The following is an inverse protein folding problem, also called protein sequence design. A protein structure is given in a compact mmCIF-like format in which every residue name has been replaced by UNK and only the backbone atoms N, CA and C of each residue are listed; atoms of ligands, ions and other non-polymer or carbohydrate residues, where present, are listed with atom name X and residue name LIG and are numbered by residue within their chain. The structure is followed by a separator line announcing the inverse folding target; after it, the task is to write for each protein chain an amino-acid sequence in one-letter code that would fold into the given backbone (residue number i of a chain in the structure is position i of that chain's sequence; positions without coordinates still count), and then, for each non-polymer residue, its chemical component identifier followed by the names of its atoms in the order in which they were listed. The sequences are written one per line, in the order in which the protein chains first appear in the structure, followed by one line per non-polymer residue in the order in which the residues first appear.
data_IF_232769527903
#
_entry.id   IF_232769527903
#
_cell.length_a   1.000
_cell.length_b   1.000
_cell.length_c   1.000
_cell.angle_alpha   90.00
_cell.angle_beta   90.00
_cell.angle_gamma   90.00
#
_symmetry.space_group_name_H-M   'P 1'
#
loop_
_entity.id
_entity.type
_entity.pdbx_description
1 polymer ?
#
# COMPACT_ATOMS: atom_id res chain seq x y z
N UNK A 1 5.51 -9.80 26.26
CA UNK A 1 4.75 -10.09 25.24
C UNK A 1 3.93 -8.66 24.91
N UNK A 2 4.15 -7.85 23.50
CA UNK A 2 3.29 -7.62 22.73
C UNK A 2 1.50 -7.90 22.68
N UNK A 3 0.96 -7.07 23.37
CA UNK A 3 -0.56 -7.48 23.13
C UNK A 3 -1.61 -6.65 22.03
N UNK A 4 -1.87 -7.74 20.97
CA UNK A 4 -2.52 -7.04 19.82
C UNK A 4 -4.01 -6.23 20.48
N UNK A 5 -4.57 -6.74 21.84
CA UNK A 5 -5.93 -5.44 22.17
C UNK A 5 -5.60 -4.41 22.89
N UNK A 6 -3.92 -3.84 22.99
CA UNK A 6 -3.50 -2.91 23.31
C UNK A 6 -1.82 -2.39 22.85
N UNK A 7 -2.37 -1.31 21.96
CA UNK A 7 -0.12 -1.25 21.20
C UNK A 7 0.44 0.11 21.89
N UNK A 8 -0.69 0.50 23.23
CA UNK A 8 0.50 1.27 23.70
C UNK A 8 1.96 0.91 24.15
N UNK A 9 2.56 1.84 24.03
CA UNK A 9 3.87 1.66 24.47
C UNK A 9 3.64 1.65 25.90
N UNK A 10 4.58 0.34 26.19
CA UNK A 10 4.55 0.17 28.35
C UNK A 10 5.58 1.37 28.33
N UNK A 11 5.83 1.72 29.56
CA UNK A 11 6.56 2.66 30.34
C UNK A 11 8.51 1.73 29.96
N UNK A 12 8.17 0.52 30.02
CA UNK A 12 9.31 -0.34 29.69
C UNK A 12 9.76 -0.10 28.43
N UNK A 13 9.16 -0.23 27.59
CA UNK A 13 9.56 -0.18 26.53
C UNK A 13 9.81 1.31 25.35
N UNK A 14 8.90 2.26 26.23
CA UNK A 14 9.34 3.82 25.98
C UNK A 14 11.21 3.60 26.63
N UNK A 15 11.38 3.49 27.96
CA UNK A 15 12.20 3.70 28.22
C UNK A 15 13.68 2.93 27.38
N UNK A 16 13.06 1.55 26.94
CA UNK A 16 14.29 1.54 25.97
C UNK A 16 14.04 2.26 24.20
N UNK A 17 13.54 2.70 23.85
CA UNK A 17 13.41 3.45 22.79
C UNK A 17 14.07 4.68 23.39
N UNK A 18 14.29 5.42 24.44
CA UNK A 18 15.03 6.48 24.92
C UNK A 18 15.96 6.47 24.76
N UNK A 19 16.66 5.35 24.95
CA UNK A 19 17.81 5.31 25.03
C UNK A 19 18.60 4.79 24.14
N UNK A 20 17.74 4.48 22.96
CA UNK A 20 17.88 4.37 21.61
C UNK A 20 18.16 5.40 20.74
N UNK A 21 19.20 5.20 19.48
CA UNK A 21 19.57 6.17 18.67
C UNK A 21 18.45 5.92 17.09
N UNK A 22 18.71 4.82 17.59
CA UNK A 22 18.10 3.91 16.05
C UNK A 22 16.88 3.02 16.75
N UNK A 23 15.94 3.37 16.07
CA UNK A 23 14.60 2.38 16.57
C UNK A 23 13.99 1.23 14.85
N UNK A 24 14.71 -0.10 15.20
CA UNK A 24 14.30 -0.70 14.10
C UNK A 24 12.93 -1.68 14.56
N UNK A 25 12.23 -1.81 13.40
CA UNK A 25 10.52 -2.08 13.62
C UNK A 25 10.60 -3.32 12.44
N UNK A 26 10.49 -4.97 13.48
CA UNK A 26 10.29 -6.31 12.46
C UNK A 26 9.35 -6.48 12.77
N UNK A 27 8.39 -6.29 11.28
CA UNK A 27 6.72 -6.30 11.37
C UNK A 27 5.86 -5.35 12.05
N UNK A 28 4.65 -5.53 11.50
CA UNK A 28 3.61 -5.04 11.76
C UNK A 28 3.81 -3.95 13.04
N UNK A 29 4.54 -4.40 13.88
CA UNK A 29 4.52 -3.62 15.57
C UNK A 29 4.74 -2.19 15.16
N UNK A 30 5.91 -1.90 14.06
CA UNK A 30 5.85 -0.45 13.68
C UNK A 30 4.56 0.37 13.07
N UNK A 31 3.98 -0.64 12.51
CA UNK A 31 2.84 0.08 11.53
C UNK A 31 1.96 0.28 12.53
N UNK A 32 1.79 -0.37 13.86
CA UNK A 32 1.06 -0.18 14.67
C UNK A 32 1.06 0.45 15.21
N UNK A 33 2.63 1.00 15.77
CA UNK A 33 2.85 2.23 16.62
C UNK A 33 3.19 3.71 15.84
N UNK A 34 3.13 3.27 14.55
CA UNK A 34 2.99 4.51 13.90
C UNK A 34 2.81 5.89 14.32
N UNK A 35 1.36 5.06 14.17
CA UNK A 35 -0.11 6.05 14.49
C UNK A 35 0.00 6.64 16.29
N UNK A 36 0.79 6.23 16.77
CA UNK A 36 0.56 6.49 18.29
C UNK A 36 1.89 7.77 19.18
N UNK A 37 2.07 7.93 20.18
CA UNK A 37 3.02 8.86 19.98
C UNK A 37 4.49 8.60 20.10
N UNK A 38 4.77 8.55 19.12
CA UNK A 38 6.47 7.81 19.01
C UNK A 38 7.18 8.76 19.42
N UNK A 39 9.08 8.05 20.29
CA UNK A 39 9.53 9.33 20.74
C UNK A 39 10.02 10.04 19.75
N UNK A 40 10.29 11.19 20.07
CA UNK A 40 10.86 12.35 18.85
C UNK A 40 11.90 12.12 19.04
N UNK A 41 12.58 12.95 17.98
CA UNK A 41 14.34 12.81 17.24
C UNK A 41 14.74 11.47 17.56
N UNK A 42 13.91 10.21 16.80
CA UNK A 42 14.87 9.64 16.75
C UNK A 42 14.56 8.70 15.88
N UNK A 43 15.57 8.26 15.01
CA UNK A 43 15.68 7.43 13.69
C UNK A 43 14.65 5.93 13.66
N UNK A 44 13.38 5.87 13.02
CA UNK A 44 12.77 4.94 13.20
C UNK A 44 12.63 4.32 11.78
N UNK A 45 13.00 2.66 11.76
CA UNK A 45 12.81 1.92 10.48
C UNK A 45 12.15 0.96 10.64
N UNK A 46 11.08 0.90 9.45
CA UNK A 46 10.02 -0.26 9.64
C UNK A 46 10.44 -1.26 8.84
N UNK A 47 10.79 -2.56 9.07
CA UNK A 47 10.54 -4.30 7.93
C UNK A 47 9.40 -4.52 7.82
N UNK A 48 8.93 -4.73 6.64
CA UNK A 48 7.37 -5.51 7.17
C UNK A 48 8.04 -7.12 6.46
N UNK A 49 9.14 -7.30 6.55
CA UNK A 49 9.18 -8.93 6.20
C UNK A 49 8.69 -9.84 7.46
N UNK A 50 8.03 -10.72 6.80
CA UNK A 50 7.88 -11.87 7.91
C UNK A 50 8.45 -12.28 8.50
N UNK A 51 9.61 -12.75 7.74
CA UNK A 51 10.29 -13.78 8.55
C UNK A 51 11.82 -13.91 8.05
N UNK A 52 12.76 -14.50 8.50
CA UNK A 52 14.39 -14.38 8.01
C UNK A 52 14.58 -14.81 6.41
N UNK A 53 13.48 -15.82 5.79
CA UNK A 53 13.59 -16.03 4.60
C UNK A 53 12.88 -15.43 3.37
N UNK A 54 11.92 -14.18 4.14
CA UNK A 54 12.03 -13.25 3.21
C UNK A 54 12.52 -11.75 3.51
N UNK A 55 13.64 -11.81 4.56
CA UNK A 55 14.46 -10.87 4.83
C UNK A 55 15.96 -11.39 3.96
N UNK A 56 16.05 -12.55 3.42
CA UNK A 56 17.15 -13.21 3.43
C UNK A 56 17.02 -12.98 1.61
N UNK A 57 15.75 -13.26 1.69
CA UNK A 57 15.16 -13.04 -0.30
C UNK A 57 15.96 -11.83 -1.57
N UNK A 58 15.54 -12.12 -1.91
CA UNK A 58 15.40 -10.55 -3.03
C UNK A 58 14.91 -9.66 -2.40
N UNK A 59 14.16 -9.28 -1.88
CA UNK A 59 13.36 -8.46 -0.91
C UNK A 59 14.13 -8.20 -0.32
N UNK A 60 15.00 -8.20 1.27
CA UNK A 60 15.65 -8.01 2.09
C UNK A 60 17.31 -7.67 1.33
N UNK A 61 17.71 -8.50 0.56
CA UNK A 61 19.04 -8.34 -0.12
C UNK A 61 18.96 -7.13 -1.34
N UNK A 62 17.77 -6.10 -1.69
CA UNK A 62 17.78 -5.55 -2.96
C UNK A 62 18.34 -4.09 -2.30
N UNK A 63 19.34 -3.51 -3.08
CA UNK A 63 20.43 -2.25 -2.70
C UNK A 63 19.62 -1.31 -2.43
N UNK A 64 19.44 -1.16 -1.19
CA UNK A 64 19.16 0.23 -0.50
C UNK A 64 19.29 1.52 -1.65
N UNK A 65 20.40 2.17 -2.06
CA UNK A 65 20.00 3.17 -2.65
C UNK A 65 19.66 3.32 -4.08
N UNK A 66 19.69 1.75 -4.25
CA UNK A 66 18.80 1.87 -5.75
C UNK A 66 18.00 2.24 -6.01
N UNK A 67 16.90 1.44 -4.70
CA UNK A 67 15.52 1.24 -4.55
C UNK A 67 14.86 2.59 -4.05
N UNK A 68 16.13 3.68 -3.65
CA UNK A 68 15.66 4.94 -2.90
C UNK A 68 15.61 5.77 -3.83
N UNK A 69 16.56 5.10 -4.96
CA UNK A 69 16.62 6.55 -6.39
C UNK A 69 15.36 6.51 -7.45
N UNK A 70 14.90 4.88 -7.48
CA UNK A 70 13.81 4.57 -7.77
C UNK A 70 12.52 5.32 -7.27
N UNK A 71 12.07 5.07 -6.01
CA UNK A 71 11.45 5.58 -5.36
C UNK A 71 11.10 7.20 -5.55
N UNK A 72 12.39 7.90 -5.69
CA UNK A 72 12.24 9.38 -5.79
C UNK A 72 12.26 9.91 -7.18
N UNK A 73 12.94 8.55 -8.13
CA UNK A 73 11.90 8.37 -9.75
C UNK A 73 10.99 8.66 -10.23
N UNK A 74 10.32 7.70 -9.14
CA UNK A 74 8.53 7.32 -9.26
C UNK A 74 8.39 8.93 -8.69
N UNK A 75 7.83 9.39 -7.96
CA UNK A 75 7.88 10.52 -6.99
C UNK A 75 7.94 11.71 -7.95
N UNK A 76 9.11 11.90 -8.87
CA UNK A 76 9.19 13.02 -9.47
C UNK A 76 8.18 12.99 -10.74
N UNK A 77 7.87 11.17 -11.24
CA UNK A 77 7.16 11.32 -12.51
C UNK A 77 5.81 11.80 -12.35
N UNK A 78 5.29 11.39 -10.88
CA UNK A 78 4.02 11.42 -10.77
C UNK A 78 3.96 13.28 -10.57
N UNK A 79 4.61 13.98 -10.20
CA UNK A 79 5.17 15.11 -9.83
C UNK A 79 4.90 16.06 -11.03
N UNK A 80 5.50 15.27 -11.87
CA UNK A 80 5.72 16.08 -13.78
C UNK A 80 4.42 16.28 -14.29
N UNK A 81 3.66 14.92 -13.83
CA UNK A 81 2.55 14.36 -14.83
C UNK A 81 1.14 14.87 -15.04
N UNK A 82 1.10 15.19 -16.38
CA UNK A 82 -0.29 16.78 -16.79
C UNK A 82 -1.08 14.82 -16.77
N UNK A 83 -1.51 13.54 -16.66
CA UNK A 83 -2.32 12.72 -16.80
C UNK A 83 -1.22 11.21 -16.15
N UNK A 84 -1.91 10.57 -15.89
CA UNK A 84 -2.17 9.53 -14.96
C UNK A 84 -2.94 8.60 -14.79
N UNK A 85 -3.09 7.33 -16.12
CA UNK A 85 -4.16 6.61 -16.46
C UNK A 85 -3.99 5.14 -16.10
N UNK A 86 -4.87 4.75 -15.16
CA UNK A 86 -4.56 2.97 -14.31
C UNK A 86 -5.85 2.04 -14.75
N UNK A 87 -5.34 1.29 -15.69
CA UNK A 87 -6.28 0.09 -15.88
C UNK A 87 -5.89 -1.29 -15.17
N UNK A 88 -6.71 -2.18 -15.53
CA UNK A 88 -6.25 -3.68 -15.02
C UNK A 88 -7.27 -4.74 -15.45
N UNK A 89 -7.46 -5.72 -15.75
CA UNK A 89 -7.59 -6.86 -16.70
C UNK A 89 -9.26 -6.96 -15.92
N UNK A 90 -9.36 -6.94 -14.63
CA UNK A 90 -10.84 -6.80 -13.96
C UNK A 90 -11.64 -5.83 -14.25
N UNK A 91 -10.92 -5.01 -15.05
CA UNK A 91 -12.45 -4.06 -15.30
C UNK A 91 -12.12 -2.60 -14.29
N UNK A 92 -10.96 -2.34 -14.07
CA UNK A 92 -10.27 -1.03 -13.66
C UNK A 92 -9.91 -0.10 -14.57
N UNK A 93 -10.82 1.44 -14.73
CA UNK A 93 -10.11 2.27 -15.27
C UNK A 93 -10.39 3.72 -14.71
N UNK A 94 -9.37 4.54 -14.51
CA UNK A 94 -9.26 5.71 -13.71
C UNK A 94 -8.18 6.41 -14.22
N UNK A 95 -8.67 7.91 -14.12
CA UNK A 95 -7.89 9.03 -14.43
C UNK A 95 -7.89 10.26 -13.65
N UNK A 96 -6.67 10.95 -13.42
CA UNK A 96 -6.12 11.97 -13.32
C UNK A 96 -5.00 13.06 -13.25
N UNK A 97 -5.13 14.28 -12.99
CA UNK A 97 -4.01 14.61 -12.79
C UNK A 97 -3.11 14.99 -11.58
N UNK A 98 -2.13 13.98 -11.30
CA UNK A 98 -1.85 13.97 -9.73
C UNK A 98 -1.38 15.04 -9.50
N UNK A 99 -1.88 15.70 -7.93
CA UNK A 99 -1.25 16.33 -6.75
C UNK A 99 0.10 16.47 -5.91
N UNK A 100 1.01 16.15 -6.19
CA UNK A 100 2.14 15.23 -5.15
C UNK A 100 1.85 16.77 -4.48
N UNK A 101 2.30 16.51 -2.80
CA UNK A 101 2.41 17.30 -1.66
C UNK A 101 4.06 17.06 -2.25
N UNK A 102 4.70 18.59 -2.17
CA UNK A 102 5.89 18.77 -1.72
C UNK A 102 6.99 17.75 -0.88
N UNK A 103 5.94 17.39 0.72
CA UNK A 103 6.71 16.87 1.62
C UNK A 103 6.13 15.75 1.63
N UNK A 104 6.79 14.85 1.57
CA UNK A 104 6.37 13.06 1.96
C UNK A 104 5.21 13.21 3.47
N UNK A 105 4.21 12.55 3.39
CA UNK A 105 3.12 12.42 4.41
C UNK A 105 2.80 11.41 5.13
N UNK A 106 2.64 11.09 6.49
CA UNK A 106 2.01 9.72 6.56
C UNK A 106 2.57 8.58 6.55
N UNK A 107 2.10 7.41 5.84
CA UNK A 107 2.92 6.29 5.55
C UNK A 107 4.46 6.35 5.13
N UNK A 108 5.33 7.22 4.39
CA UNK A 108 6.43 7.78 3.91
C UNK A 108 6.95 8.86 4.50
N UNK A 109 6.52 8.98 6.00
CA UNK A 109 7.18 9.73 6.93
C UNK A 109 8.19 8.80 7.81
N UNK A 110 7.50 7.40 7.52
CA UNK A 110 8.87 6.57 8.82
C UNK A 110 9.65 5.95 7.17
N UNK A 111 10.69 5.52 7.62
CA UNK A 111 11.79 4.98 6.44
C UNK A 111 11.34 3.48 6.72
N UNK A 112 10.86 2.84 5.48
CA UNK A 112 10.70 1.45 4.84
C UNK A 112 11.93 0.78 4.72
N UNK A 113 12.35 -0.47 5.07
CA UNK A 113 13.58 -1.16 4.58
C UNK A 113 13.31 -2.23 4.46
N UNK A 114 13.03 -3.42 3.38
CA UNK A 114 13.90 -2.11 1.83
C UNK A 114 12.23 -1.45 1.38
N UNK A 115 13.01 -0.29 0.67
CA UNK A 115 11.58 0.20 0.43
C UNK A 115 11.10 -0.32 -0.65
N UNK A 116 10.04 -0.32 -0.31
CA UNK A 116 8.68 -1.30 -1.55
C UNK A 116 7.04 -0.30 -2.13
N UNK A 117 7.08 0.68 -1.48
CA UNK A 117 5.75 1.56 -2.06
C UNK A 117 5.95 2.94 -2.20
N UNK A 118 5.65 3.29 -3.00
CA UNK A 118 5.97 4.83 -3.94
C UNK A 118 5.35 5.97 -2.45
N UNK A 119 5.78 7.27 -2.76
CA UNK A 119 5.02 7.78 -2.10
C UNK A 119 3.36 8.52 -2.83
N UNK A 120 2.47 7.80 -1.36
CA UNK A 120 1.07 8.21 -1.77
C UNK A 120 0.61 9.30 -3.14
N UNK A 121 -0.71 8.80 -3.71
CA UNK A 121 -0.74 10.12 -4.68
C UNK A 121 -2.54 10.50 -4.56
N UNK A 122 -2.34 11.47 -4.17
CA UNK A 122 -3.61 12.18 -3.55
C UNK A 122 -5.04 11.72 -4.86
N UNK A 123 -5.74 11.04 -4.04
CA UNK A 123 -6.89 10.77 -4.97
C UNK A 123 -7.91 11.82 -5.62
N UNK A 124 -7.59 13.15 -5.31
CA UNK A 124 -8.83 13.98 -5.42
C UNK A 124 -9.46 14.89 -6.85
N UNK A 125 -7.99 14.21 -7.67
CA UNK A 125 -8.01 14.86 -8.81
C UNK A 125 -8.53 13.63 -9.57
N UNK A 126 -8.69 12.48 -9.17
CA UNK A 126 -8.95 11.04 -10.29
C UNK A 126 -10.40 10.65 -9.76
N UNK A 127 -10.64 10.41 -11.17
CA UNK A 127 -12.03 9.90 -11.37
C UNK A 127 -12.16 8.27 -12.08
N UNK A 128 -13.14 8.01 -12.09
CA UNK A 128 -13.04 6.49 -13.01
C UNK A 128 -13.97 5.38 -12.11
N UNK A 129 -13.35 4.02 -12.67
CA UNK A 129 -14.08 2.57 -11.81
C UNK A 129 -12.90 2.02 -11.35
N UNK A 130 -13.07 1.75 -9.79
CA UNK A 130 -11.78 0.35 -9.57
C UNK A 130 -12.40 -0.57 -9.12
N UNK A 131 -12.23 -1.92 -10.35
CA UNK A 131 -12.66 -3.16 -9.72
C UNK A 131 -11.21 -3.54 -8.39
N UNK A 132 -12.22 -4.17 -7.19
CA UNK A 132 -11.78 -4.49 -5.99
C UNK A 132 -11.61 -6.12 -5.89
N UNK A 133 -10.34 -6.15 -5.50
CA UNK A 133 -10.17 -7.63 -5.39
C UNK A 133 -10.52 -8.81 -4.56
N UNK A 134 -11.81 -8.38 -4.33
CA UNK A 134 -12.94 -9.52 -3.78
C UNK A 134 -13.03 -9.06 -2.35
N UNK A 135 -12.23 -8.01 -1.74
CA UNK A 135 -12.52 -8.08 -0.66
C UNK A 135 -12.40 -6.28 -0.15
N UNK A 136 -13.09 -5.75 0.98
CA UNK A 136 -12.25 -4.75 1.85
C UNK A 136 -11.54 -5.09 2.95
N UNK A 137 -10.70 -3.98 3.41
CA UNK A 137 -9.83 -4.17 4.40
C UNK A 137 -9.54 -3.08 4.91
N UNK A 138 -9.62 -3.25 6.62
CA UNK A 138 -8.97 -2.04 7.37
C UNK A 138 -7.83 -2.18 8.11
N UNK A 139 -7.47 -1.21 8.90
CA UNK A 139 -6.08 -0.99 9.56
C UNK A 139 -5.70 -2.62 10.40
N UNK A 140 -6.63 -2.51 10.61
CA UNK A 140 -6.24 -4.43 11.36
C UNK A 140 -7.24 -4.41 12.93
N UNK A 141 -7.42 -5.52 13.25
CA UNK A 141 -8.31 -6.36 14.43
C UNK A 141 -7.99 -5.31 15.68
N UNK A 142 -6.83 -4.44 15.80
CA UNK A 142 -6.89 -3.60 17.09
C UNK A 142 -7.59 -2.59 17.12
N UNK A 143 -8.08 -1.84 15.70
CA UNK A 143 -9.02 -0.75 15.84
C UNK A 143 -10.55 -0.71 15.85
N UNK A 144 -11.03 -1.94 15.44
CA UNK A 144 -12.03 -2.75 15.40
C UNK A 144 -12.43 -3.63 15.06
N UNK A 145 -13.59 -4.69 15.44
CA UNK A 145 -14.04 -5.81 15.31
C UNK A 145 -14.33 -6.14 13.97
N UNK A 146 -14.38 -7.08 12.94
CA UNK A 146 -15.28 -7.09 11.74
C UNK A 146 -13.90 -6.10 10.59
N UNK A 147 -12.71 -6.28 10.55
CA UNK A 147 -12.11 -4.68 10.03
C UNK A 147 -12.29 -5.02 8.35
N UNK A 148 -12.30 -6.75 8.25
CA UNK A 148 -12.85 -7.07 7.01
C UNK A 148 -13.62 -7.51 6.04
N UNK A 149 -14.21 -7.44 5.12
CA UNK A 149 -15.46 -7.61 4.32
C UNK A 149 -14.69 -8.56 2.95
N UNK A 150 -15.32 -9.85 3.03
CA UNK A 150 -15.32 -10.49 1.73
C UNK A 150 -16.60 -10.60 0.54
N UNK A 151 -16.37 -10.44 -0.55
CA UNK A 151 -17.69 -10.11 -1.32
C UNK A 151 -17.39 -11.63 -2.28
N UNK A 152 -18.25 -12.40 -2.55
CA UNK A 152 -19.14 -13.31 -3.18
C UNK A 152 -18.69 -13.18 -4.98
N UNK A 153 -19.38 -11.64 -5.00
CA UNK A 153 -18.81 -11.45 -6.84
C UNK A 153 -18.46 -9.97 -7.17
N UNK A 154 -17.74 -9.84 -7.99
CA UNK A 154 -16.90 -8.63 -8.53
C UNK A 154 -18.11 -7.57 -8.24
N UNK A 155 -16.87 -6.61 -7.05
CA UNK A 155 -17.21 -5.44 -6.84
C UNK A 155 -16.88 -4.11 -7.21
N UNK A 156 -17.46 -3.16 -7.73
CA UNK A 156 -16.31 -1.70 -8.21
C UNK A 156 -16.91 -0.99 -7.35
N UNK A 157 -15.80 -0.08 -7.09
CA UNK A 157 -16.00 0.88 -6.39
C UNK A 157 -15.93 2.76 -7.71
N UNK A 158 -16.61 3.38 -7.98
CA UNK A 158 -17.07 4.41 -8.38
C UNK A 158 -16.77 5.79 -7.77
N UNK A 159 -15.41 6.41 -8.44
CA UNK A 159 -14.73 7.44 -7.88
C UNK A 159 -14.65 8.74 -8.84
N UNK A 160 -15.28 9.83 -7.80
CA UNK A 160 -15.91 11.21 -8.82
C UNK A 160 -14.66 11.83 -8.14
N UNK A 161 -13.63 12.62 -8.58
CA UNK A 161 -12.65 13.75 -7.94
C UNK A 161 -12.39 13.73 -6.47
N UNK A 162 -11.63 12.30 -5.79
CA UNK A 162 -11.21 12.39 -4.44
C UNK A 162 -12.52 11.35 -3.87
N UNK A 163 -13.55 11.39 -4.19
CA UNK A 163 -15.08 10.95 -3.80
C UNK A 163 -15.29 9.23 -4.19
N UNK A 164 -15.91 8.05 -2.87
CA UNK A 164 -16.44 7.49 -3.71
C UNK A 164 -18.06 7.47 -3.60
N UNK A 165 -18.28 7.42 -5.25
CA UNK A 165 -19.49 7.92 -5.46
C UNK A 165 -20.84 6.86 -5.37
N UNK A 166 -20.21 5.44 -5.22
CA UNK A 166 -21.04 4.36 -4.79
C UNK A 166 -20.51 3.30 -5.32
N UNK A 167 -20.42 2.37 -4.79
CA UNK A 167 -20.27 0.84 -5.62
C UNK A 167 -21.43 -0.18 -6.53
N UNK A 168 -20.58 -0.66 -7.92
CA UNK A 168 -21.45 -1.37 -8.33
C UNK A 168 -21.23 -2.99 -8.00
N UNK A 169 -22.35 -4.01 -8.32
CA UNK A 169 -21.73 -5.20 -8.40
C UNK A 169 -23.37 -6.05 -8.19
N UNK A 170 -23.30 -6.91 -7.12
CA UNK A 170 -24.66 -7.79 -7.02
C UNK A 170 -25.32 -6.96 -5.68
N UNK A 171 -26.27 -6.88 -5.87
CA UNK A 171 -26.94 -6.07 -4.83
C UNK A 171 -26.72 -6.13 -3.35
N UNK A 172 -26.35 -7.93 -3.26
CA UNK A 172 -25.70 -8.09 -1.65
C UNK A 172 -24.93 -7.52 -1.17
N UNK A 173 -23.49 -7.74 -2.20
CA UNK A 173 -22.08 -7.29 -1.73
C UNK A 173 -22.11 -5.85 -1.71
N UNK A 174 -22.89 -4.72 -2.54
CA UNK A 174 -23.13 -3.45 -2.15
C UNK A 174 -23.46 -3.29 -1.70
N UNK A 175 -24.97 -4.01 -0.71
CA UNK A 175 -25.72 -3.40 0.23
C UNK A 175 -24.14 -3.42 1.90
N UNK A 176 -23.73 -4.55 1.83
CA UNK A 176 -22.45 -5.10 2.32
C UNK A 176 -21.53 -3.87 2.45
N UNK A 177 -21.29 -3.84 1.13
CA UNK A 177 -20.10 -2.84 1.04
C UNK A 177 -20.61 -1.30 1.80
N UNK A 178 -21.43 -0.54 1.37
CA UNK A 178 -21.95 0.26 2.29
C UNK A 178 -22.79 0.34 3.50
N UNK A 179 -22.57 -0.64 4.11
CA UNK A 179 -23.11 -0.87 5.57
C UNK A 179 -22.26 -1.36 5.72
N UNK A 180 -20.90 -1.59 5.93
CA UNK A 180 -19.46 -1.82 6.58
C UNK A 180 -19.16 -0.22 6.30
N UNK A 181 -18.77 0.50 5.02
CA UNK A 181 -18.27 1.96 5.81
C UNK A 181 -19.50 3.21 6.21
N UNK A 182 -20.68 2.74 6.39
CA UNK A 182 -21.66 3.60 7.72
C UNK A 182 -21.18 3.15 8.83
N UNK A 183 -21.08 1.55 9.07
CA UNK A 183 -20.25 1.29 10.06
C UNK A 183 -18.87 2.17 10.90
N UNK A 184 -18.08 1.88 10.03
CA UNK A 184 -16.52 2.47 10.51
C UNK A 184 -16.87 4.15 10.59
N UNK A 185 -17.35 4.67 9.61
CA UNK A 185 -17.52 6.20 9.42
C UNK A 185 -17.96 6.48 10.89
N UNK A 186 -19.43 5.94 11.04
CA UNK A 186 -20.18 5.86 12.30
C UNK A 186 -19.24 6.14 13.88
N UNK A 187 -18.01 4.99 13.81
CA UNK A 187 -17.85 4.49 14.92
C UNK A 187 -16.56 5.29 15.09
N UNK A 188 -15.98 5.95 13.88
CA UNK A 188 -14.59 7.08 14.19
C UNK A 188 -15.13 9.00 13.78
N UNK A 189 -16.70 9.13 13.71
CA UNK A 189 -17.02 10.05 13.12
C UNK A 189 -16.49 10.85 12.01
N UNK A 190 -16.09 10.40 10.57
CA UNK A 190 -15.41 10.76 9.48
C UNK A 190 -15.95 10.40 8.94
N UNK A 191 -15.55 11.31 7.50
CA UNK A 191 -16.20 11.32 6.12
C UNK A 191 -16.42 9.73 5.26
N UNK A 192 -17.67 9.32 5.24
CA UNK A 192 -17.56 8.04 4.79
C UNK A 192 -16.80 7.90 3.25
N UNK A 193 -17.04 8.83 2.76
CA UNK A 193 -17.11 8.79 0.85
C UNK A 193 -15.48 9.59 0.77
N UNK A 194 -14.65 9.68 1.43
CA UNK A 194 -13.60 10.47 1.56
C UNK A 194 -12.75 9.50 0.71
N UNK A 195 -11.93 9.52 -0.57
CA UNK A 195 -10.75 9.11 -1.19
C UNK A 195 -9.70 9.57 -1.06
N UNK A 196 -8.59 9.29 -0.10
CA UNK A 196 -7.60 10.07 0.23
C UNK A 196 -6.10 10.16 -0.45
N UNK A 197 -6.21 8.92 -0.98
CA UNK A 197 -4.64 8.65 -1.87
C UNK A 197 -4.66 6.90 -2.22
N UNK A 198 -3.72 7.20 -2.83
CA UNK A 198 -3.61 5.52 -3.67
C UNK A 198 -2.06 5.27 -3.83
N UNK A 199 -1.50 4.03 -3.75
CA UNK A 199 -0.31 3.78 -4.25
C UNK A 199 -0.15 2.67 -4.53
N UNK A 200 0.66 2.19 -5.52
CA UNK A 200 1.35 0.77 -5.41
C UNK A 200 2.48 0.44 -5.07
N UNK A 201 2.46 -1.31 -5.12
CA UNK A 201 4.34 -1.70 -5.13
C UNK A 201 4.60 -1.77 -5.99
N UNK A 202 6.30 -1.53 -5.48
CA UNK A 202 7.31 -1.52 -6.51
C UNK A 202 8.84 -2.02 -6.31
N UNK A 203 8.59 -3.33 -5.57
CA UNK A 203 9.80 -3.95 -5.17
C UNK A 203 9.40 -5.79 -5.98
N UNK A 204 10.16 -5.71 -6.58
CA UNK A 204 9.62 -7.52 -7.38
C UNK A 204 9.71 -8.01 -6.50
N UNK A 205 10.31 -8.83 -5.62
CA UNK A 205 10.32 -9.52 -4.77
C UNK A 205 9.89 -9.59 -3.17
N UNK A 206 8.94 -8.56 -3.65
CA UNK A 206 7.55 -8.74 -2.34
C UNK A 206 6.81 -9.87 -2.05
N UNK A 207 7.18 -10.59 -1.79
CA UNK A 207 6.17 -11.95 -1.91
C UNK A 207 5.27 -12.26 -0.79
N UNK A 208 4.22 -12.87 -0.54
CA UNK A 208 3.15 -13.33 0.23
C UNK A 208 3.04 -14.59 0.08
N UNK A 209 3.37 -15.65 0.97
CA UNK A 209 3.29 -17.14 0.62
C UNK A 209 2.44 -17.81 1.34
N UNK A 210 1.88 -17.06 1.95
CA UNK A 210 0.58 -17.53 2.65
C UNK A 210 -1.04 -17.24 2.08
N UNK A 211 -1.99 -17.88 2.55
CA UNK A 211 -3.59 -17.17 2.04
C UNK A 211 -3.73 -16.08 2.51
N UNK A 212 -4.08 -15.28 1.96
CA UNK A 212 -4.65 -13.84 2.31
C UNK A 212 -5.82 -13.58 3.31
N UNK A 213 -6.29 -14.94 3.11
CA UNK A 213 -7.56 -15.21 4.19
C UNK A 213 -7.25 -15.13 5.46
N UNK A 214 -6.07 -16.03 4.90
CA UNK A 214 -5.42 -16.56 6.79
C UNK A 214 -5.36 -15.88 8.05
N UNK A 215 -4.95 -14.46 7.14
CA UNK A 215 -4.68 -12.78 8.19
C UNK A 215 -4.47 -11.72 7.34
N UNK A 216 -5.69 -11.20 6.62
CA UNK A 216 -5.84 -9.72 6.14
C UNK A 216 -4.81 -9.03 6.45
N UNK A 217 -4.96 -8.90 7.69
CA UNK A 217 -4.22 -7.81 8.58
C UNK A 217 -2.39 -8.05 8.37
N UNK A 218 -2.15 -9.08 8.16
CA UNK A 218 -0.39 -9.75 8.58
C UNK A 218 -0.43 -9.79 6.45
N UNK A 219 -1.09 -9.97 5.57
CA UNK A 219 -1.16 -9.63 4.10
C UNK A 219 -1.53 -8.00 3.99
N UNK A 220 -1.54 -7.51 4.44
CA UNK A 220 -1.72 -5.88 4.02
C UNK A 220 -0.63 -5.49 4.50
N UNK A 221 0.07 -5.64 5.45
CA UNK A 221 1.12 -5.15 6.38
C UNK A 221 2.78 -5.54 5.76
N UNK A 222 2.57 -6.61 4.35
CA UNK A 222 3.42 -7.49 3.71
C UNK A 222 3.16 -7.34 2.27
N UNK A 223 2.15 -7.91 1.72
CA UNK A 223 2.38 -8.28 0.46
C UNK A 223 2.17 -6.67 -0.79
N UNK A 224 1.39 -5.26 0.38
CA UNK A 224 1.11 -4.17 -0.80
C UNK A 224 2.67 -3.63 -1.20
N UNK A 225 3.63 -3.93 -0.38
CA UNK A 225 4.88 -3.79 -1.26
C UNK A 225 5.15 -4.32 -2.90
N UNK A 226 4.33 -5.28 -3.47
CA UNK A 226 4.69 -5.96 -4.68
C UNK A 226 3.78 -5.27 -5.78
N UNK A 227 4.36 -4.93 -7.11
CA UNK A 227 3.79 -3.90 -7.63
C UNK A 227 2.40 -5.10 -8.23
N UNK A 228 2.34 -6.12 -7.80
CA UNK A 228 0.73 -6.88 -8.48
C UNK A 228 -0.50 -5.90 -7.38
N UNK A 229 0.26 -5.26 -6.88
CA UNK A 229 -1.09 -4.67 -5.73
C UNK A 229 -0.76 -3.51 -6.20
N UNK A 230 -1.95 -2.55 -6.05
CA UNK A 230 -2.41 -1.46 -5.63
C UNK A 230 -3.40 -1.27 -4.86
N UNK A 231 -3.41 -0.42 -4.18
CA UNK A 231 -4.00 0.29 -2.99
C UNK A 231 -4.59 1.68 -2.65
N UNK A 232 -5.74 1.77 -2.25
CA UNK A 232 -6.30 3.23 -1.68
C UNK A 232 -6.32 3.20 -0.41
N UNK A 233 -6.21 4.25 0.07
CA UNK A 233 -7.29 4.90 1.57
C UNK A 233 -8.01 5.56 1.54
N UNK A 234 -9.02 4.74 2.04
CA UNK A 234 -10.80 5.37 1.88
C UNK A 234 -10.96 5.65 3.30
N UNK A 235 -12.24 6.12 3.35
CA UNK A 235 -12.92 6.53 4.43
C UNK A 235 -12.17 7.22 5.71
N UNK A 236 -11.21 6.69 6.75
CA UNK A 236 -9.79 7.24 7.07
C UNK A 236 -8.76 7.50 6.46
N UNK A 237 -8.16 8.34 6.64
CA UNK A 237 -6.77 8.40 5.58
C UNK A 237 -5.41 7.37 6.17
N UNK A 238 -5.61 6.94 7.52
CA UNK A 238 -5.48 6.22 8.42
C UNK A 238 -5.53 5.20 9.18
N UNK A 239 -5.24 4.57 10.58
CA UNK A 239 -6.05 4.07 11.77
C UNK A 239 -6.50 5.20 12.18
N UNK A 240 -7.92 5.28 12.93
CA UNK A 240 -8.33 3.57 13.26
C UNK A 240 -9.52 3.62 11.93
N UNK A 241 -10.15 4.17 11.24
CA UNK A 241 -11.08 4.31 10.24
C UNK A 241 -10.62 4.46 8.85
N UNK A 242 -9.20 3.85 8.83
CA UNK A 242 -9.37 3.66 7.42
C UNK A 242 -10.04 2.30 7.01
N UNK A 243 -10.90 2.07 5.26
CA UNK A 243 -10.60 1.25 4.25
C UNK A 243 -9.86 1.24 3.18
N UNK A 244 -9.21 -0.14 2.87
CA UNK A 244 -8.10 -0.31 2.27
C UNK A 244 -9.37 -0.91 0.72
N UNK A 245 -9.37 -0.04 -0.13
CA UNK A 245 -9.43 -1.09 -1.69
C UNK A 245 -8.16 -1.31 -2.50
N UNK A 246 -8.20 -2.68 -2.99
CA UNK A 246 -7.16 -3.49 -3.35
C UNK A 246 -7.11 -4.10 -4.80
N UNK A 247 -6.46 -3.37 -5.74
CA UNK A 247 -6.93 -3.33 -6.83
C UNK A 247 -5.55 -5.09 -7.46
N UNK A 248 -5.72 -5.39 -8.62
CA UNK A 248 -4.59 -6.45 -9.06
C UNK A 248 -4.16 -6.54 -10.16
N UNK A 249 -2.74 -6.23 -10.36
CA UNK A 249 -2.39 -6.25 -11.75
C UNK A 249 -2.48 -5.25 -12.41
N UNK A 250 -2.39 -4.10 -11.70
CA UNK A 250 -2.07 -2.60 -12.39
C UNK A 250 -1.21 -2.41 -13.34
N UNK A 251 -1.97 -1.82 -14.55
CA UNK A 251 -1.01 -0.86 -15.67
C UNK A 251 -1.65 0.54 -15.25
N UNK A 252 -0.31 1.37 -15.02
CA UNK A 252 -0.02 2.49 -14.54
C UNK A 252 0.87 3.22 -15.67
N UNK A 253 -0.13 3.94 -16.40
CA UNK A 253 0.35 5.16 -17.26
C UNK A 253 0.66 6.41 -17.23
N UNK A 254 1.86 6.71 -16.83
CA UNK A 254 2.28 8.45 -16.76
C UNK A 254 2.43 9.04 -17.92
N UNK A 255 1.54 9.94 -18.49
CA UNK A 255 1.70 10.89 -19.52
C UNK A 255 2.26 9.87 -20.77
N UNK A 256 1.17 8.16 -20.75
CA UNK A 256 1.46 7.71 -21.96
C UNK A 256 2.43 6.59 -21.59
N UNK A 257 3.10 6.72 -20.96
CA UNK A 257 4.38 5.69 -20.56
C UNK A 257 3.87 4.73 -19.59
N UNK A 258 3.61 3.51 -19.76
CA UNK A 258 3.08 2.27 -18.89
C UNK A 258 4.62 2.05 -17.89
N UNK A 259 4.39 2.85 -16.54
CA UNK A 259 5.38 2.59 -16.10
C UNK A 259 5.12 1.46 -15.05
N UNK A 260 3.95 1.02 -14.69
CA UNK A 260 3.67 -0.31 -14.37
C UNK A 260 2.46 -1.25 -15.75
N UNK A 261 2.83 -2.43 -15.70
CA UNK A 261 2.13 -3.26 -16.85
C UNK A 261 1.61 -4.47 -16.55
N UNK A 262 0.66 -4.91 -16.17
CA UNK A 262 -0.37 -5.54 -15.68
C UNK A 262 0.43 -6.50 -14.67
N UNK A 263 0.62 -5.55 -13.16
CA UNK A 263 1.57 -6.03 -12.59
C UNK A 263 3.05 -5.86 -12.31
N UNK A 264 3.56 -5.30 -13.38
CA UNK A 264 5.15 -5.51 -13.65
C UNK A 264 5.61 -3.86 -13.36
N UNK A 265 6.33 -4.03 -12.53
CA UNK A 265 6.96 -2.61 -12.38
C UNK A 265 8.04 -2.14 -13.65
N UNK A 266 7.67 -1.45 -14.36
CA UNK A 266 9.33 -1.56 -15.46
C UNK A 266 10.08 -0.36 -15.26
N UNK A 267 10.90 -0.35 -14.23
CA UNK A 267 12.01 0.49 -13.61
C UNK A 267 12.42 1.45 -14.71
N UNK A 268 13.00 0.71 -15.58
CA UNK A 268 13.67 1.57 -16.91
C UNK A 268 12.91 2.41 -18.16
N UNK A 269 11.84 2.28 -17.48
CA UNK A 269 11.13 3.14 -17.84
C UNK A 269 10.78 5.19 -17.73
N UNK A 270 11.54 4.52 -16.23
CA UNK A 270 11.72 5.89 -15.64
C UNK A 270 12.60 6.91 -16.39
N UNK A 271 12.40 7.82 -16.13
CA UNK A 271 13.91 8.69 -16.40
C UNK A 271 14.72 8.71 -15.56
N UNK A 272 15.71 8.15 -16.00
CA UNK A 272 17.37 7.95 -15.18
C UNK A 272 16.85 6.40 -14.79
N UNK A 273 16.12 5.70 -14.74
CA UNK A 273 15.71 4.02 -13.85
C UNK A 273 16.77 3.43 -14.98
N UNK A 274 17.23 3.10 -16.20
CA UNK A 274 17.91 2.26 -16.58
C UNK A 274 18.91 2.39 -16.04
N UNK A 275 19.83 3.71 -15.72
CA UNK A 275 21.17 3.85 -15.52
C UNK A 275 21.23 3.27 -13.92
N UNK A 276 20.15 3.31 -13.45
CA UNK A 276 20.08 2.76 -11.70
C UNK A 276 20.55 1.61 -11.71
N UNK A 277 19.92 0.80 -13.09
CA UNK A 277 19.91 -0.65 -13.05
C UNK A 277 21.14 -0.81 -13.48
N UNK A 278 22.21 -0.23 -14.00
CA UNK A 278 23.29 -0.45 -15.13
C UNK A 278 24.21 -0.26 -13.55
N UNK A 279 24.03 0.62 -13.02
CA UNK A 279 25.05 0.96 -12.04
C UNK A 279 24.45 -0.31 -10.91
N UNK A 280 23.65 -0.93 -10.37
CA UNK A 280 23.42 -1.71 -9.50
C UNK A 280 23.07 -3.10 -10.21
N UNK A 281 23.49 -4.21 -10.80
CA UNK A 281 23.24 -4.98 -11.17
C UNK A 281 22.48 -5.93 -10.23
N UNK A 282 23.02 -6.53 -8.91
CA UNK A 282 22.35 -6.84 -7.77
C UNK A 282 20.51 -6.06 -7.30
N UNK A 283 20.79 -4.85 -8.09
CA UNK A 283 18.83 -4.56 -8.06
C UNK A 283 18.50 -5.00 -9.63
N UNK A 284 18.90 -4.91 -10.67
CA UNK A 284 19.14 -5.35 -11.75
C UNK A 284 18.08 -6.50 -11.69
N UNK A 285 19.06 -7.74 -10.96
CA UNK A 285 18.56 -9.32 -10.78
C UNK A 285 17.46 -9.52 -10.30
N UNK A 286 17.08 -8.26 -9.48
CA UNK A 286 15.36 -8.52 -8.71
C UNK A 286 14.42 -7.93 -9.32
N UNK A 287 14.27 -7.09 -10.78
CA UNK A 287 13.70 -6.72 -11.75
C UNK A 287 13.70 -8.22 -12.66
N UNK A 288 14.63 -8.40 -13.09
CA UNK A 288 14.56 -10.15 -13.74
C UNK A 288 14.17 -11.44 -13.42
N UNK A 289 13.94 -11.33 -12.11
CA UNK A 289 13.59 -12.27 -11.62
C UNK A 289 11.85 -12.32 -10.35
N UNK A 290 10.92 -11.32 -10.52
CA UNK A 290 10.04 -11.05 -10.20
C UNK A 290 9.36 -12.16 -8.97
N UNK A 291 9.12 -11.88 -7.53
CA UNK A 291 8.06 -13.13 -6.81
C UNK A 291 6.71 -12.68 -7.42
N UNK A 292 6.36 -13.21 -7.73
CA UNK A 292 4.85 -13.61 -8.07
C UNK A 292 3.63 -13.86 -6.96
N UNK A 293 3.96 -14.00 -5.66
CA UNK A 293 3.23 -14.64 -4.76
C UNK A 293 2.46 -13.45 -3.73
N UNK A 294 1.34 -13.23 -4.06
CA UNK A 294 0.54 -12.21 -3.34
C UNK A 294 -0.26 -12.94 -2.98
N UNK A 295 -0.23 -14.28 -2.27
CA UNK A 295 -1.42 -14.46 -1.44
C UNK A 295 -2.93 -14.83 -1.81
N UNK A 296 -2.98 -14.05 -3.35
CA UNK A 296 -4.32 -14.28 -3.79
C UNK A 296 -4.33 -15.32 -4.54
N UNK A 297 -5.13 -16.30 -4.59
CA UNK A 297 -5.06 -17.15 -5.71
C UNK A 297 -6.91 -16.64 -6.66
N UNK A 298 -5.85 -16.29 -8.14
CA UNK A 298 -7.12 -16.46 -8.97
C UNK A 298 -7.61 -17.67 -9.31
N UNK A 299 -8.73 -18.12 -9.42
CA UNK A 299 -9.48 -18.93 -9.99
C UNK A 299 -9.49 -18.99 -11.37
N UNK A 300 -8.96 -19.27 -12.38
CA UNK A 300 -8.35 -18.99 -13.59
C UNK A 300 -9.85 -19.15 -14.63
#
# INVERSE_FOLDING_TARGET
GFSPDNPRLTPELVAHFDRADIILFLARLGDQLRFSDMPQGKRIVVSFALGSGLFGSGFGTAHHTAMMTLYYGITNAFRQANLVHVTCAAGSDFSGKPDMPLREDGDTTIRRFPMSVFQPVPARTFSGKVALCGFLTGTGSLYYDDYTLEFDSPVFAILDNGRLAGFEGAASDVAAANAHYDRVSGLFGIDRNFVHFWHAGMHPCCGYFWKASDSYERWGGSAFGNPRILHFHTCGNYAPGEISWNMLDPTIEIDGVAVWERGVFHAERLSGGQEVLDSYPCAAAIFENPDPHIGLEFST
#
